data_IF_553788057263
#
_entry.id   IF_553788057263
#
_cell.length_a   1.000
_cell.length_b   1.000
_cell.length_c   1.000
_cell.angle_alpha   90.00
_cell.angle_beta   90.00
_cell.angle_gamma   90.00
#
_symmetry.space_group_name_H-M   'P 1'
#
loop_
_entity.id
_entity.type
_entity.pdbx_description
1 polymer ?
#
# COMPACT_ATOMS: atom_id res chain seq x y z
N UNK A 1 -13.91 12.89 -13.79
CA UNK A 1 -14.74 13.93 -13.77
C UNK A 1 -14.39 14.45 -11.92
N UNK A 2 -13.87 15.46 -11.80
CA UNK A 2 -14.00 16.15 -9.86
C UNK A 2 -15.78 16.34 -9.93
N UNK A 3 -16.50 16.01 -8.54
CA UNK A 3 -17.62 16.84 -8.31
C UNK A 3 -17.25 17.90 -7.43
N UNK A 4 -18.72 18.62 -7.72
CA UNK A 4 -18.67 19.97 -6.61
C UNK A 4 -18.68 19.49 -5.12
N UNK A 5 -18.95 18.25 -4.92
CA UNK A 5 -18.94 17.79 -3.44
C UNK A 5 -17.90 16.35 -3.07
N UNK A 6 -16.46 16.25 -4.43
CA UNK A 6 -15.07 16.10 -3.85
C UNK A 6 -15.20 14.52 -4.28
N UNK A 7 -16.25 14.34 -5.36
CA UNK A 7 -15.98 12.42 -5.08
C UNK A 7 -15.48 12.69 -6.84
N UNK A 8 -14.13 11.73 -7.09
CA UNK A 8 -13.84 11.16 -8.23
C UNK A 8 -14.90 10.55 -9.10
N UNK A 9 -14.85 10.83 -10.37
CA UNK A 9 -15.45 9.76 -11.27
C UNK A 9 -14.93 9.55 -12.39
N UNK A 10 -15.08 8.29 -13.11
CA UNK A 10 -14.99 8.29 -14.04
C UNK A 10 -15.51 7.63 -14.92
N UNK A 11 -15.38 8.40 -16.37
CA UNK A 11 -16.41 8.31 -17.56
C UNK A 11 -16.28 7.56 -18.63
N UNK A 12 -17.20 6.86 -19.59
CA UNK A 12 -17.14 6.81 -20.87
C UNK A 12 -17.08 8.40 -21.57
N UNK A 13 -17.03 8.32 -23.36
CA UNK A 13 -17.48 9.34 -24.13
C UNK A 13 -19.01 9.35 -23.92
N UNK A 14 -19.57 8.56 -23.08
CA UNK A 14 -21.18 8.72 -23.39
C UNK A 14 -21.71 9.38 -21.90
N UNK A 15 -20.85 9.47 -20.95
CA UNK A 15 -21.31 10.16 -19.55
C UNK A 15 -21.14 8.94 -18.45
N UNK A 16 -21.52 7.79 -19.32
CA UNK A 16 -21.95 6.48 -17.78
C UNK A 16 -20.45 6.16 -17.02
N UNK A 17 -20.55 6.45 -15.92
CA UNK A 17 -20.12 6.28 -14.78
C UNK A 17 -19.63 4.45 -14.39
N UNK A 18 -18.08 4.72 -14.96
CA UNK A 18 -17.59 2.78 -14.64
C UNK A 18 -16.46 3.27 -13.06
N UNK A 19 -16.39 3.98 -12.43
CA UNK A 19 -15.82 3.86 -11.32
C UNK A 19 -16.01 5.20 -10.52
N UNK A 20 -16.28 5.15 -9.13
CA UNK A 20 -16.30 6.26 -8.41
C UNK A 20 -15.40 6.02 -7.03
N UNK A 21 -15.04 7.53 -6.31
CA UNK A 21 -14.13 7.54 -5.25
C UNK A 21 -15.53 7.27 -4.14
N UNK A 22 -15.03 6.24 -3.04
CA UNK A 22 -15.93 5.85 -1.75
C UNK A 22 -16.40 7.56 -1.31
N UNK A 23 -17.32 8.20 -0.96
CA UNK A 23 -17.56 9.30 -0.38
C UNK A 23 -17.15 9.41 1.11
N UNK A 24 -16.47 10.22 1.59
CA UNK A 24 -15.72 9.87 3.20
C UNK A 24 -16.30 11.26 3.69
N UNK A 25 -15.73 12.53 3.09
CA UNK A 25 -16.64 13.88 4.31
C UNK A 25 -16.69 14.79 2.47
N UNK A 26 -18.03 15.41 2.87
CA UNK A 26 -17.87 16.67 1.56
C UNK A 26 -17.40 17.88 1.61
N UNK A 27 -16.35 18.05 0.76
CA UNK A 27 -15.66 19.51 0.53
C UNK A 27 -15.84 20.20 -0.24
N UNK A 28 -15.89 21.12 0.40
CA UNK A 28 -16.35 22.20 -0.48
C UNK A 28 -15.86 23.22 -1.39
N UNK A 29 -14.76 23.44 -1.85
CA UNK A 29 -13.40 23.27 -3.03
C UNK A 29 -12.63 22.56 -3.22
N UNK A 30 -13.09 21.38 -3.63
CA UNK A 30 -12.58 20.57 -3.97
C UNK A 30 -11.50 20.76 -5.31
N UNK A 31 -10.17 19.67 -4.77
CA UNK A 31 -9.17 19.64 -5.78
C UNK A 31 -8.46 18.21 -5.53
N UNK A 32 -8.28 17.71 -7.23
CA UNK A 32 -7.30 17.05 -7.13
C UNK A 32 -6.04 17.04 -7.25
N UNK A 33 -5.10 16.36 -6.80
CA UNK A 33 -3.92 16.32 -6.39
C UNK A 33 -2.53 15.21 -6.70
N UNK A 34 -1.50 14.91 -6.99
CA UNK A 34 -0.88 13.79 -6.77
C UNK A 34 0.00 14.50 -6.26
N UNK A 35 0.83 13.79 -5.10
CA UNK A 35 1.17 14.00 -4.23
C UNK A 35 2.91 13.92 -4.60
N UNK A 36 4.15 14.54 -4.09
CA UNK A 36 5.37 13.82 -4.30
C UNK A 36 5.92 12.46 -3.82
N UNK A 37 4.75 12.03 -3.21
CA UNK A 37 4.66 10.84 -2.16
C UNK A 37 4.34 9.98 -3.13
N UNK A 38 3.80 9.84 -4.59
CA UNK A 38 2.30 9.34 -5.33
C UNK A 38 0.87 9.11 -4.70
N UNK A 39 0.84 9.81 -3.71
CA UNK A 39 -0.28 9.54 -3.27
C UNK A 39 -1.36 10.47 -3.71
N UNK A 40 -2.48 9.83 -4.62
CA UNK A 40 -3.55 10.79 -5.39
C UNK A 40 -4.97 10.99 -4.51
N UNK A 41 -4.74 12.52 -4.23
CA UNK A 41 -5.42 13.12 -2.78
C UNK A 41 -6.89 13.88 -3.64
N UNK A 42 -8.05 13.52 -3.05
CA UNK A 42 -8.70 14.65 -3.13
C UNK A 42 -9.08 16.00 -1.95
N UNK A 43 -8.50 16.51 -1.70
CA UNK A 43 -8.69 17.77 -0.38
C UNK A 43 -9.42 18.67 -0.74
N UNK A 44 -9.94 19.80 -0.03
CA UNK A 44 -10.36 20.96 0.13
C UNK A 44 -8.93 22.08 -0.10
N UNK A 45 -9.20 23.04 -1.47
CA UNK A 45 -8.12 23.48 -1.97
C UNK A 45 -7.73 24.42 -1.09
N UNK A 46 -8.16 25.38 0.09
CA UNK A 46 -7.90 25.83 1.42
C UNK A 46 -7.45 25.60 2.40
N UNK A 47 -7.88 24.20 2.55
CA UNK A 47 -6.82 23.32 3.65
C UNK A 47 -5.91 22.94 3.60
N UNK A 48 -5.06 23.57 3.06
CA UNK A 48 -3.95 23.22 2.22
C UNK A 48 -2.40 22.16 3.33
N UNK A 49 -2.96 22.41 4.69
CA UNK A 49 -2.33 22.19 5.77
C UNK A 49 -2.23 21.15 6.56
N UNK A 50 -3.55 20.58 6.61
CA UNK A 50 -4.21 19.54 7.02
C UNK A 50 -3.92 18.76 6.28
N UNK A 51 -2.71 17.47 6.50
CA UNK A 51 -2.13 16.48 6.15
C UNK A 51 -3.08 15.55 6.44
N UNK A 52 -4.00 15.20 7.05
CA UNK A 52 -5.00 13.99 7.58
C UNK A 52 -6.70 14.79 7.38
N UNK A 53 -7.28 15.96 6.19
CA UNK A 53 -8.18 15.87 6.13
C UNK A 53 -8.38 16.10 4.75
N UNK A 54 -8.10 14.59 3.90
CA UNK A 54 -8.38 14.49 2.39
C UNK A 54 -9.76 13.62 2.26
N UNK A 55 -10.91 14.24 1.17
CA UNK A 55 -12.07 13.51 1.14
C UNK A 55 -12.00 12.05 0.46
N UNK A 56 -10.70 11.69 0.36
CA UNK A 56 -10.20 10.65 -0.36
C UNK A 56 -8.40 11.09 -1.04
N UNK A 57 -8.37 9.30 -0.50
CA UNK A 57 -6.88 9.34 -1.65
C UNK A 57 -6.53 8.19 -1.58
N UNK A 58 -5.70 7.90 -2.15
CA UNK A 58 -4.98 6.47 -3.54
C UNK A 58 -4.61 5.60 -2.34
N UNK A 59 -3.88 5.59 -1.94
CA UNK A 59 -3.08 5.05 -0.44
C UNK A 59 -3.77 4.28 0.42
N UNK A 60 -5.66 4.96 0.84
CA UNK A 60 -6.44 4.08 1.12
C UNK A 60 -6.73 2.86 0.15
N UNK A 61 -6.70 2.72 -0.59
CA UNK A 61 -7.05 1.39 -2.05
C UNK A 61 -5.96 1.50 -2.91
N UNK A 62 -5.01 0.64 -2.23
CA UNK A 62 -4.12 -0.47 -2.56
C UNK A 62 -4.56 -1.04 -3.92
N UNK A 63 -3.55 -1.31 -5.13
CA UNK A 63 -3.70 -2.69 -6.00
C UNK A 63 -2.45 -3.76 -5.29
N UNK A 64 -1.90 -4.23 -6.22
CA UNK A 64 -0.40 -5.03 -5.86
C UNK A 64 0.60 -4.93 -5.33
N UNK A 65 0.55 -3.31 -5.34
CA UNK A 65 1.69 -2.97 -4.85
C UNK A 65 1.75 -1.95 -3.56
N UNK A 66 2.87 -2.05 -2.35
CA UNK A 66 3.26 -0.84 -1.55
C UNK A 66 4.21 -0.49 -1.30
N UNK A 67 4.09 1.22 -1.61
CA UNK A 67 5.22 1.68 -1.86
C UNK A 67 5.53 2.83 -0.38
N UNK A 68 6.56 3.80 -0.25
CA UNK A 68 7.23 4.13 0.69
C UNK A 68 6.01 5.20 1.19
N UNK A 69 5.75 5.44 2.49
CA UNK A 69 4.35 6.56 3.27
C UNK A 69 2.67 5.18 3.21
N UNK A 70 2.52 4.46 2.17
CA UNK A 70 1.36 3.72 2.38
C UNK A 70 1.51 2.81 3.88
N UNK A 71 0.18 2.36 4.01
CA UNK A 71 -0.11 1.65 4.99
C UNK A 71 -0.81 0.31 4.22
N UNK A 72 -0.19 -0.68 4.77
CA UNK A 72 -0.91 -2.27 5.12
C UNK A 72 -1.18 -2.73 6.09
N UNK A 73 -2.78 -3.04 6.47
CA UNK A 73 -3.30 -3.44 8.07
C UNK A 73 -4.25 -2.15 7.65
N UNK A 74 -4.81 -2.15 8.96
CA UNK A 74 -6.60 -1.53 9.54
C UNK A 74 -6.41 -0.30 10.01
N UNK A 75 -7.37 0.50 9.40
CA UNK A 75 -7.73 1.45 10.11
C UNK A 75 -8.93 1.31 11.49
N UNK A 76 -9.12 1.03 12.48
CA UNK A 76 -9.80 0.46 13.36
C UNK A 76 -11.06 1.55 13.72
N UNK A 77 -10.54 3.08 13.21
CA UNK A 77 -11.81 4.32 13.41
C UNK A 77 -12.79 4.21 12.35
N UNK A 78 -12.34 3.66 10.86
CA UNK A 78 -13.16 3.76 10.19
C UNK A 78 -13.42 1.95 9.36
N UNK A 79 -12.81 1.10 10.02
CA UNK A 79 -13.14 -0.10 9.88
C UNK A 79 -12.37 -0.78 8.29
N UNK A 80 -11.65 0.29 7.72
CA UNK A 80 -10.94 0.35 6.31
C UNK A 80 -9.97 -0.88 6.67
N UNK A 81 -9.62 -2.00 6.12
CA UNK A 81 -8.32 -2.55 5.65
C UNK A 81 -7.58 -2.54 4.40
N UNK A 82 -6.57 -2.48 4.28
CA UNK A 82 -5.56 -2.27 2.79
C UNK A 82 -4.82 -3.50 3.06
N UNK A 83 -5.51 -3.50 2.16
CA UNK A 83 -4.39 -5.21 1.39
C UNK A 83 -4.00 -5.33 -0.20
N UNK A 84 -2.96 -6.08 -0.39
CA UNK A 84 -2.07 -6.09 -1.78
C UNK A 84 -2.80 -7.56 -2.26
N UNK A 85 -3.56 -7.18 -3.39
CA UNK A 85 -3.93 -7.94 -4.09
C UNK A 85 -3.41 -7.77 -5.61
N UNK A 86 -2.78 -9.34 -5.66
CA UNK A 86 -2.23 -9.65 -7.26
C UNK A 86 -3.09 -9.41 -8.84
N UNK A 87 -2.39 -9.12 -9.94
CA UNK A 87 -3.18 -8.97 -10.64
C UNK A 87 -3.70 -10.11 -11.46
N UNK A 88 -4.31 -10.53 -11.66
CA UNK A 88 -4.47 -11.60 -12.90
C UNK A 88 -3.79 -12.34 -13.66
N UNK A 89 -3.29 -11.39 -14.18
CA UNK A 89 -2.34 -11.97 -14.91
C UNK A 89 -0.77 -10.99 -15.51
N UNK A 90 0.05 -10.96 -15.64
CA UNK A 90 1.13 -10.08 -16.00
C UNK A 90 0.54 -8.78 -17.08
N UNK A 91 -0.35 -9.22 -17.78
CA UNK A 91 -0.81 -8.31 -18.92
C UNK A 91 -2.77 -7.93 -18.65
N UNK A 92 -2.74 -8.36 -17.26
CA UNK A 92 -4.66 -7.78 -16.97
C UNK A 92 -4.40 -7.42 -15.30
N UNK A 93 -4.78 -6.16 -14.99
CA UNK A 93 -4.53 -5.96 -13.76
C UNK A 93 -5.60 -6.03 -13.00
N UNK A 94 -6.94 -6.55 -14.03
CA UNK A 94 -7.60 -6.96 -12.71
C UNK A 94 -7.44 -7.81 -11.52
N UNK A 95 -8.43 -8.13 -10.32
CA UNK A 95 -8.00 -8.74 -9.12
C UNK A 95 -7.64 -10.40 -9.10
N UNK A 96 -6.90 -10.95 -8.75
CA UNK A 96 -6.26 -12.07 -8.94
C UNK A 96 -6.37 -12.80 -8.06
N UNK A 97 -6.22 -14.29 -7.41
CA UNK A 97 -6.40 -15.00 -6.70
C UNK A 97 -5.49 -14.65 -5.04
N UNK A 98 -4.18 -13.85 -5.22
CA UNK A 98 -3.08 -13.61 -4.73
C UNK A 98 -3.38 -12.55 -3.26
N UNK A 99 -3.35 -12.89 -2.01
CA UNK A 99 -3.62 -11.25 -1.37
C UNK A 99 -2.72 -11.85 0.15
N UNK A 100 -1.75 -10.25 0.22
CA UNK A 100 -0.97 -10.24 1.24
C UNK A 100 -1.93 -9.44 1.72
N UNK A 101 -2.18 -10.13 3.21
CA UNK A 101 -3.26 -8.54 4.27
C UNK A 101 -2.81 -8.68 5.55
N UNK A 102 -3.16 -7.76 6.45
CA UNK A 102 -2.80 -8.07 7.96
C UNK A 102 -3.59 -8.39 8.75
N UNK A 103 -3.63 -9.55 9.61
CA UNK A 103 -4.16 -10.27 10.35
C UNK A 103 -4.50 -9.99 11.47
N UNK A 104 -5.44 -9.68 12.74
CA UNK A 104 -5.46 -9.28 13.90
C UNK A 104 -5.78 -10.20 14.88
N UNK A 105 -6.05 -11.36 14.62
CA UNK A 105 -6.35 -12.74 15.71
C UNK A 105 -5.04 -13.01 16.61
N UNK A 106 -5.33 -12.95 17.48
CA UNK A 106 -3.89 -12.90 18.69
C UNK A 106 -2.73 -11.82 18.04
N UNK A 107 -1.47 -12.24 18.28
CA UNK A 107 -1.19 -11.38 18.05
C UNK A 107 -0.99 -10.98 16.28
N UNK A 108 -0.61 -9.86 15.88
CA UNK A 108 -0.83 -8.84 14.63
C UNK A 108 0.44 -9.36 13.33
N UNK A 109 -0.30 -9.88 12.71
CA UNK A 109 0.79 -10.72 11.25
C UNK A 109 0.30 -10.66 9.88
N UNK A 110 1.10 -10.58 9.27
CA UNK A 110 0.48 -10.58 7.65
C UNK A 110 0.15 -12.37 7.37
N UNK A 111 -0.48 -12.38 6.61
CA UNK A 111 -0.89 -13.78 5.56
C UNK A 111 -0.80 -13.18 4.10
N UNK A 112 -0.81 -14.64 3.94
CA UNK A 112 -0.57 -14.43 2.46
C UNK A 112 -1.39 -15.80 1.76
N UNK A 113 -2.07 -15.62 0.85
CA UNK A 113 -3.33 -16.04 0.80
C UNK A 113 -3.69 -16.40 -0.92
N UNK A 114 -4.30 -17.93 -1.38
CA UNK A 114 -4.67 -18.32 -2.65
C UNK A 114 -6.18 -17.81 -2.51
N UNK A 115 -6.74 -17.45 -3.25
CA UNK A 115 -7.83 -17.42 -2.78
C UNK A 115 -8.46 -17.44 -1.05
N UNK A 116 -8.66 -18.37 -0.97
CA UNK A 116 -9.60 -19.14 0.08
C UNK A 116 -8.09 -20.02 1.50
N UNK A 117 -7.13 -20.14 0.60
CA UNK A 117 -6.14 -21.29 0.80
C UNK A 117 -5.16 -20.36 1.43
N UNK A 118 -4.58 -19.94 2.82
CA UNK A 118 -3.48 -19.99 3.55
C UNK A 118 -2.32 -20.31 3.09
N UNK A 119 -1.37 -19.76 2.49
CA UNK A 119 0.12 -20.40 1.88
C UNK A 119 1.04 -20.45 2.84
N UNK A 120 0.98 -19.05 3.52
CA UNK A 120 1.74 -18.10 4.35
C UNK A 120 1.69 -17.52 5.72
N UNK A 121 2.46 -17.31 6.27
CA UNK A 121 2.61 -16.42 7.72
C UNK A 121 3.92 -15.79 7.75
N UNK A 122 3.84 -14.75 8.14
CA UNK A 122 4.99 -13.75 8.44
C UNK A 122 5.43 -13.86 10.25
N UNK A 123 4.90 -14.60 10.91
CA UNK A 123 4.32 -14.47 12.14
C UNK A 123 4.05 -13.25 13.15
N UNK A 124 4.34 -13.24 14.28
CA UNK A 124 3.73 -11.94 14.97
C UNK A 124 5.11 -10.80 14.74
N UNK A 125 5.06 -9.19 14.90
CA UNK A 125 6.04 -8.37 14.81
C UNK A 125 6.87 -8.68 16.26
N UNK A 126 8.21 -8.59 15.85
CA UNK A 126 9.40 -9.13 17.33
C UNK A 126 9.70 -7.44 17.61
N UNK A 127 9.44 -6.22 16.67
CA UNK A 127 9.80 -5.08 16.88
C UNK A 127 10.93 -4.42 16.32
N UNK A 128 11.55 -5.26 15.64
CA UNK A 128 12.70 -5.15 14.40
C UNK A 128 11.74 -5.68 13.12
N UNK A 129 11.28 -6.42 12.92
CA UNK A 129 11.01 -7.27 11.84
C UNK A 129 9.74 -8.44 12.20
N UNK A 130 9.19 -9.20 11.10
CA UNK A 130 8.15 -10.30 11.43
C UNK A 130 8.85 -11.53 11.87
N UNK A 131 8.77 -11.93 12.38
CA UNK A 131 9.16 -13.64 12.97
C UNK A 131 9.85 -14.59 12.19
N UNK A 132 9.21 -14.59 11.34
CA UNK A 132 9.27 -15.51 10.19
C UNK A 132 10.16 -15.16 9.03
N UNK A 133 10.20 -13.81 8.77
CA UNK A 133 10.82 -13.23 8.07
C UNK A 133 12.88 -13.36 8.20
N UNK A 134 14.03 -13.78 7.28
CA UNK A 134 14.87 -13.61 7.59
C UNK A 134 15.22 -12.31 7.77
N UNK A 135 16.70 -11.72 8.45
CA UNK A 135 16.62 -10.25 8.71
C UNK A 135 16.93 -9.28 7.69
N UNK A 136 15.85 -9.49 6.77
CA UNK A 136 16.08 -8.85 5.57
C UNK A 136 16.48 -6.49 6.31
N UNK A 137 15.81 -6.21 7.27
CA UNK A 137 15.61 -5.76 7.83
C UNK A 137 17.51 -5.41 8.42
N UNK A 138 18.57 -6.24 8.43
CA UNK A 138 19.51 -5.85 8.69
C UNK A 138 20.62 -5.62 8.17
N UNK A 139 20.31 -6.51 6.46
CA UNK A 139 20.78 -6.01 5.21
C UNK A 139 20.67 -4.79 5.14
N UNK A 140 19.48 -3.83 4.88
CA UNK A 140 19.37 -2.74 4.25
C UNK A 140 18.94 -1.61 4.98
N UNK A 141 19.55 -1.59 6.73
CA UNK A 141 18.86 -0.01 7.48
C UNK A 141 19.08 0.96 7.24
N UNK A 142 20.31 0.91 6.04
CA UNK A 142 20.72 2.25 5.63
C UNK A 142 19.94 2.91 4.58
N UNK A 143 18.96 2.16 3.81
CA UNK A 143 17.96 2.68 2.50
C UNK A 143 16.11 2.46 2.89
N UNK A 144 16.09 1.27 4.03
CA UNK A 144 14.62 1.74 3.99
C UNK A 144 14.51 1.73 5.70
N UNK A 145 13.53 1.63 5.95
CA UNK A 145 12.98 2.27 7.51
C UNK A 145 11.62 1.32 7.14
N UNK A 146 11.68 0.04 8.44
CA UNK A 146 10.53 -0.17 8.72
C UNK A 146 9.65 -0.12 9.92
N UNK A 147 8.30 0.52 9.44
CA UNK A 147 7.41 0.30 10.50
C UNK A 147 6.25 -0.44 10.76
N UNK A 148 6.20 -0.78 12.18
CA UNK A 148 4.87 -1.79 12.34
C UNK A 148 4.21 -0.96 13.95
N UNK A 149 2.78 0.01 13.38
CA UNK A 149 1.88 0.65 14.51
C UNK A 149 0.59 -0.49 15.02
N UNK A 150 0.97 -0.68 16.05
CA UNK A 150 -0.52 -1.67 16.92
C UNK A 150 -0.93 -0.76 18.04
N UNK A 151 -1.98 0.13 17.70
CA UNK A 151 -2.74 0.88 18.83
C UNK A 151 -4.29 1.18 18.49
N UNK A 152 -4.84 2.05 19.03
CA UNK A 152 -6.10 1.97 19.74
C UNK A 152 -7.04 2.69 18.09
N UNK A 153 -6.45 3.47 17.26
CA UNK A 153 -7.02 4.34 16.19
C UNK A 153 -6.69 2.54 15.13
N UNK A 154 -5.25 2.41 14.46
CA UNK A 154 -4.84 1.76 13.69
C UNK A 154 -4.07 0.79 13.88
N UNK A 155 -4.05 -0.29 12.95
CA UNK A 155 -2.59 -1.70 12.93
C UNK A 155 -2.38 -1.81 11.57
N UNK A 156 -1.28 -1.54 11.02
CA UNK A 156 -0.56 -1.33 10.68
C UNK A 156 1.12 -1.82 10.06
N UNK A 157 1.60 -2.24 8.97
CA UNK A 157 3.05 -1.95 8.32
C UNK A 157 2.69 -1.14 7.64
N UNK A 158 4.54 -0.18 7.36
CA UNK A 158 4.45 0.18 6.64
C UNK A 158 5.93 0.71 6.01
N UNK A 159 6.85 0.91 5.00
CA UNK A 159 7.68 1.22 4.49
C UNK A 159 8.13 2.48 4.68
N UNK A 160 9.55 3.11 4.97
CA UNK A 160 9.88 4.31 4.65
C UNK A 160 11.01 4.62 4.41
N UNK A 161 11.46 5.56 3.71
CA UNK A 161 13.13 5.42 2.59
C UNK A 161 14.13 6.24 3.59
N UNK A 162 15.28 5.98 3.89
CA UNK A 162 15.61 6.78 4.17
C UNK A 162 17.04 7.64 3.63
N UNK A 163 17.30 6.98 2.64
CA UNK A 163 17.71 7.50 1.36
C UNK A 163 17.67 8.35 0.07
N UNK A 164 16.59 9.13 0.14
CA UNK A 164 15.83 9.84 -0.79
C UNK A 164 15.71 9.23 -2.33
N UNK A 165 17.41 9.13 -2.44
CA UNK A 165 17.47 8.24 -3.91
C UNK A 165 17.61 6.66 -4.41
N UNK A 166 16.64 6.52 -3.15
CA UNK A 166 16.08 5.22 -3.72
C UNK A 166 14.79 4.67 -3.96
N UNK A 167 14.42 4.16 -4.96
CA UNK A 167 12.77 3.90 -5.46
C UNK A 167 12.90 2.19 -4.69
N UNK A 168 11.54 2.12 -4.01
CA UNK A 168 11.20 0.73 -3.56
C UNK A 168 10.01 0.50 -3.47
N UNK A 169 9.22 -0.62 -3.98
CA UNK A 169 8.47 -1.38 -3.44
C UNK A 169 8.30 -2.87 -3.23
N UNK A 170 6.90 -2.85 -2.54
CA UNK A 170 6.70 -4.32 -2.22
C UNK A 170 5.70 -4.81 -3.08
N UNK A 171 5.42 -5.85 -3.98
CA UNK A 171 4.62 -6.22 -5.11
C UNK A 171 4.46 -7.66 -5.07
N UNK A 172 2.84 -7.67 -5.34
CA UNK A 172 2.34 -9.36 -4.94
C UNK A 172 1.77 -9.31 -5.85
N UNK A 173 3.01 -10.56 -6.67
CA UNK A 173 2.89 -10.57 -8.39
C UNK A 173 1.89 -11.81 -8.87
N UNK A 174 1.25 -11.94 -9.95
CA UNK A 174 -0.13 -12.74 -10.43
C UNK A 174 0.86 -14.56 -10.33
N UNK A 175 2.19 -14.65 -10.23
CA UNK A 175 2.55 -16.28 -10.01
C UNK A 175 2.82 -16.49 -8.15
N UNK A 176 1.79 -15.70 -7.53
CA UNK A 176 2.08 -15.86 -6.39
C UNK A 176 3.33 -16.01 -5.65
N UNK A 177 3.81 -14.66 -5.27
CA UNK A 177 5.01 -14.30 -4.99
C UNK A 177 4.79 -12.51 -4.71
N UNK A 178 5.60 -12.65 -3.47
CA UNK A 178 5.56 -11.54 -2.73
C UNK A 178 6.77 -11.08 -2.64
N UNK A 179 7.48 -10.20 -3.47
CA UNK A 179 8.99 -9.21 -4.04
C UNK A 179 9.12 -7.96 -3.50
N UNK A 180 10.01 -7.28 -2.46
CA UNK A 180 11.04 -6.33 -2.86
C UNK A 180 11.40 -6.10 -4.08
N UNK A 181 11.13 -5.05 -4.79
CA UNK A 181 12.15 -4.54 -5.78
C UNK A 181 12.27 -2.97 -5.39
N UNK A 182 14.00 -2.90 -5.54
CA UNK A 182 14.86 -2.08 -5.32
C UNK A 182 15.11 -1.12 -6.44
N UNK A 183 15.22 -0.08 -6.25
CA UNK A 183 16.14 0.61 -7.20
C UNK A 183 17.23 1.76 -6.89
N UNK A 184 18.15 1.32 -6.26
CA UNK A 184 19.37 1.95 -5.44
C UNK A 184 20.39 3.02 -6.55
N UNK A 185 20.41 4.00 -6.09
CA UNK A 185 21.29 5.08 -7.17
C UNK A 185 22.49 5.33 -6.14
N UNK A 186 23.63 5.22 -6.59
CA UNK A 186 24.83 5.59 -5.79
C UNK A 186 25.52 6.21 -7.52
N UNK A 187 25.54 7.56 -7.26
CA UNK A 187 26.10 8.19 -8.84
C UNK A 187 25.23 7.96 -10.05
N UNK A 188 26.10 7.48 -10.27
CA UNK A 188 25.75 7.11 -12.16
C UNK A 188 25.67 5.32 -11.80
N UNK A 189 25.55 4.68 -10.90
CA UNK A 189 25.40 3.00 -10.73
C UNK A 189 23.43 2.75 -10.13
N UNK A 190 23.24 2.06 -10.50
CA UNK A 190 21.82 1.88 -10.57
C UNK A 190 21.92 0.22 -10.47
N UNK A 191 21.20 0.17 -9.35
CA UNK A 191 21.47 -1.94 -8.58
C UNK A 191 19.80 -2.04 -8.28
N UNK A 192 19.45 -3.05 -9.00
CA UNK A 192 18.11 -4.09 -8.79
C UNK A 192 17.94 -5.12 -7.77
N UNK A 193 17.69 -4.97 -6.52
CA UNK A 193 17.70 -6.27 -5.87
C UNK A 193 16.13 -6.72 -5.69
N UNK A 194 15.83 -7.92 -5.70
CA UNK A 194 14.49 -8.84 -5.67
C UNK A 194 15.15 -9.56 -4.23
N UNK A 195 13.94 -9.26 -3.44
CA UNK A 195 13.59 -9.98 -2.10
C UNK A 195 12.78 -10.71 -1.90
N UNK A 196 12.74 -12.21 -2.15
CA UNK A 196 11.46 -12.73 -2.33
C UNK A 196 11.17 -13.14 -0.71
N UNK A 197 9.89 -12.26 -0.14
CA UNK A 197 9.49 -12.79 0.99
C UNK A 197 9.26 -14.28 0.98
N UNK A 198 8.30 -14.57 -0.29
CA UNK A 198 8.15 -16.13 -0.07
C UNK A 198 8.06 -17.16 -1.61
N UNK A 199 8.68 -17.83 -1.41
CA UNK A 199 7.92 -18.70 -3.21
C UNK A 199 7.39 -20.09 -3.19
N UNK A 200 6.45 -20.15 -3.29
CA UNK A 200 5.98 -21.63 -2.99
C UNK A 200 7.13 -22.74 -4.27
N UNK A 201 7.00 -23.33 -3.71
CA UNK A 201 7.23 -25.02 -4.34
C UNK A 201 5.95 -25.62 -4.99
#
# INVERSE_FOLDING_TARGET
MLTSNGSLLITDGSSKVFWSSPSAMAVGKPVAQLLDTGNFVVRDSHKITDSNSFAWQSFDYPTNTLIPGMKLGWNLTSGLNRNLTAWSSSTDPSPGNYTLALDLRGDPQLLFWNGHILQWRSGPWTGLDFSSQLPVTLTYTDAFAFHFVNNKEEVYYSTGVVNKSTITRLVVNPRGVTERKDLIRFGKMEVEYGVYLYEIE
#
